data_IF_256519074669
#
_entry.id   IF_256519074669
#
_cell.length_a   1.000
_cell.length_b   1.000
_cell.length_c   1.000
_cell.angle_alpha   90.00
_cell.angle_beta   90.00
_cell.angle_gamma   90.00
#
_symmetry.space_group_name_H-M   'P 1'
#
loop_
_entity.id
_entity.type
_entity.pdbx_description
1 polymer ?
#
# COMPACT_ATOMS: atom_id res chain seq x y z
N UNK A 1 9.57 26.30 -31.66
CA UNK A 1 8.96 25.67 -30.17
C UNK A 1 7.78 26.24 -29.71
N UNK A 2 6.67 25.67 -29.70
CA UNK A 2 5.52 26.81 -29.10
C UNK A 2 5.85 26.98 -27.76
N UNK A 3 5.37 28.21 -27.36
CA UNK A 3 5.57 28.27 -26.07
C UNK A 3 4.69 28.25 -24.88
N UNK A 4 5.00 26.92 -24.64
CA UNK A 4 4.15 26.49 -23.63
C UNK A 4 3.69 28.01 -22.59
N UNK A 5 2.45 28.43 -22.66
CA UNK A 5 2.09 30.01 -21.67
C UNK A 5 1.63 29.17 -20.35
N UNK A 6 2.52 28.96 -19.78
CA UNK A 6 2.16 29.07 -18.12
C UNK A 6 1.10 29.84 -17.68
N UNK A 7 -0.17 29.42 -17.53
CA UNK A 7 -1.65 30.30 -17.52
C UNK A 7 -2.24 29.44 -15.99
N UNK A 8 -3.44 29.90 -15.99
CA UNK A 8 -4.07 29.73 -14.77
C UNK A 8 -4.57 27.17 -15.29
N UNK A 9 -4.69 27.66 -16.04
CA UNK A 9 -5.11 26.28 -17.06
C UNK A 9 -3.95 24.95 -17.06
N UNK A 10 -2.99 25.57 -16.67
CA UNK A 10 -2.15 24.94 -16.22
C UNK A 10 -2.15 23.99 -15.02
N UNK A 11 -2.72 25.08 -14.53
CA UNK A 11 -2.90 24.45 -12.91
C UNK A 11 -3.94 23.05 -13.16
N UNK A 12 -3.79 22.09 -12.26
CA UNK A 12 -4.63 21.15 -12.13
C UNK A 12 -4.40 20.64 -11.06
N UNK A 13 -5.82 19.92 -10.56
CA UNK A 13 -6.05 18.85 -9.30
C UNK A 13 -6.32 17.74 -10.06
N UNK A 14 -5.43 16.67 -9.35
CA UNK A 14 -5.65 15.06 -10.23
C UNK A 14 -7.04 14.65 -8.51
N UNK A 15 -7.46 13.74 -9.10
CA UNK A 15 -8.37 12.40 -8.31
C UNK A 15 -6.81 11.82 -7.60
N UNK A 16 -6.68 11.40 -6.03
CA UNK A 16 -5.83 10.34 -5.40
C UNK A 16 -5.61 9.22 -6.53
N UNK A 17 -6.53 8.50 -6.87
CA UNK A 17 -6.27 7.50 -8.05
C UNK A 17 -5.34 8.04 -8.85
N UNK A 18 -5.94 8.45 -9.84
CA UNK A 18 -5.30 9.28 -10.89
C UNK A 18 -3.33 9.78 -10.66
N UNK A 19 -3.38 10.64 -9.67
CA UNK A 19 -2.30 10.74 -9.08
C UNK A 19 -1.17 9.69 -8.45
N UNK A 20 -2.00 8.63 -8.05
CA UNK A 20 -0.83 7.69 -7.44
C UNK A 20 -0.31 6.63 -8.69
N UNK A 21 -1.18 6.37 -9.62
CA UNK A 21 -1.01 6.00 -10.89
C UNK A 21 0.09 6.82 -12.06
N UNK A 22 -0.35 8.08 -11.95
CA UNK A 22 0.68 9.24 -12.59
C UNK A 22 1.98 9.14 -12.32
N UNK A 23 2.38 8.92 -10.83
CA UNK A 23 3.52 9.17 -9.74
C UNK A 23 3.41 8.45 -8.97
N UNK A 24 3.66 6.82 -9.70
CA UNK A 24 3.54 5.65 -9.09
C UNK A 24 5.22 5.60 -7.82
N UNK A 25 5.91 5.89 -8.25
CA UNK A 25 7.63 6.05 -7.57
C UNK A 25 7.62 6.90 -6.21
N UNK A 26 6.49 7.99 -5.99
CA UNK A 26 5.83 8.89 -4.83
C UNK A 26 5.47 7.88 -3.79
N UNK A 27 4.99 6.93 -4.27
CA UNK A 27 4.43 5.62 -2.94
C UNK A 27 5.26 4.67 -3.37
N UNK A 28 5.51 3.92 -4.22
CA UNK A 28 6.23 2.56 -3.77
C UNK A 28 7.86 2.69 -4.50
N UNK A 29 8.21 4.04 -4.54
CA UNK A 29 9.92 4.18 -4.91
C UNK A 29 10.12 3.94 -6.31
N UNK A 30 11.12 3.46 -6.93
CA UNK A 30 11.79 2.81 -8.20
C UNK A 30 10.54 2.41 -8.73
N UNK A 31 10.19 2.10 -9.86
CA UNK A 31 9.15 1.55 -10.68
C UNK A 31 10.55 0.37 -11.05
N UNK A 32 10.48 -0.99 -11.16
CA UNK A 32 11.21 -1.83 -11.86
C UNK A 32 10.19 -3.91 -11.99
N UNK A 33 11.11 -4.62 -12.12
CA UNK A 33 10.54 -5.72 -12.00
C UNK A 33 10.79 -6.93 -11.40
N UNK A 34 11.82 -6.53 -9.98
CA UNK A 34 12.19 -7.37 -9.22
C UNK A 34 13.46 -7.70 -9.24
N UNK A 35 14.70 -7.53 -10.42
CA UNK A 35 15.92 -7.43 -10.70
C UNK A 35 16.68 -6.81 -9.39
N UNK A 36 16.09 -5.63 -8.91
CA UNK A 36 16.97 -4.78 -8.12
C UNK A 36 16.27 -4.85 -6.82
N UNK A 37 17.02 -4.89 -5.75
CA UNK A 37 16.51 -4.80 -4.24
C UNK A 37 15.80 -3.42 -3.86
N UNK A 38 15.68 -2.33 -4.36
CA UNK A 38 15.46 -1.22 -4.34
C UNK A 38 13.82 -0.67 -5.10
N UNK A 39 13.63 -1.79 -6.07
CA UNK A 39 12.34 -2.10 -6.89
C UNK A 39 11.01 -1.58 -5.87
N UNK A 40 10.41 -0.82 -6.99
CA UNK A 40 8.68 -0.91 -5.87
C UNK A 40 8.10 -2.14 -5.62
N UNK A 41 7.88 -3.32 -6.38
CA UNK A 41 7.59 -4.11 -6.21
C UNK A 41 8.15 -4.93 -4.75
N UNK A 42 8.87 -4.64 -4.11
CA UNK A 42 9.22 -5.19 -2.75
C UNK A 42 8.72 -4.69 -1.79
N UNK A 43 8.37 -2.80 -2.21
CA UNK A 43 7.82 -2.47 -1.03
C UNK A 43 6.16 -2.53 -1.14
N UNK A 44 5.51 -2.72 -2.05
CA UNK A 44 4.24 -3.23 -2.46
C UNK A 44 4.12 -4.66 -1.36
N UNK A 45 5.19 -5.52 -1.53
CA UNK A 45 4.94 -6.89 -0.86
C UNK A 45 5.11 -6.29 1.00
N UNK A 46 6.23 -5.85 0.90
CA UNK A 46 6.12 -5.39 2.32
C UNK A 46 5.12 -4.63 2.95
N UNK A 47 4.51 -3.94 2.32
CA UNK A 47 2.97 -3.39 2.95
C UNK A 47 2.24 -4.43 3.13
N UNK A 48 1.87 -5.74 2.55
CA UNK A 48 1.00 -6.56 3.10
C UNK A 48 1.52 -7.06 4.10
N UNK A 49 2.80 -7.58 4.09
CA UNK A 49 3.91 -7.98 5.43
C UNK A 49 3.56 -7.55 6.25
N UNK A 50 3.93 -6.25 6.77
CA UNK A 50 4.08 -4.96 7.74
C UNK A 50 2.43 -5.55 8.04
N UNK A 51 1.12 -5.16 7.42
CA UNK A 51 -0.03 -5.51 7.77
C UNK A 51 -0.18 -6.73 8.86
N UNK A 52 0.19 -7.49 7.97
CA UNK A 52 -0.19 -9.02 8.93
C UNK A 52 1.34 -9.17 10.02
N UNK A 53 2.25 -8.45 10.20
CA UNK A 53 3.38 -8.47 11.67
C UNK A 53 2.36 -7.18 12.52
N UNK A 54 1.75 -6.56 12.07
CA UNK A 54 1.28 -5.67 12.88
C UNK A 54 -0.21 -6.65 14.06
N UNK A 55 -1.14 -7.40 13.29
CA UNK A 55 -1.71 -8.69 13.86
C UNK A 55 -0.84 -9.21 14.43
N UNK A 56 0.27 -9.90 14.43
CA UNK A 56 1.05 -10.77 14.95
C UNK A 56 1.42 -10.46 16.28
N UNK A 57 2.43 -9.04 16.26
CA UNK A 57 2.01 -8.03 17.29
C UNK A 57 1.23 -7.83 18.52
N UNK A 58 0.15 -7.66 18.27
CA UNK A 58 -1.00 -7.68 19.05
C UNK A 58 -1.32 -9.17 19.34
N UNK A 59 -0.34 -10.34 18.76
CA UNK A 59 -1.08 -12.00 19.76
C UNK A 59 -2.17 -12.16 18.94
N UNK A 60 -2.50 -11.86 17.88
CA UNK A 60 -3.85 -12.15 16.39
C UNK A 60 -3.09 -13.18 15.88
N UNK A 61 -3.10 -14.43 15.43
CA UNK A 61 -2.15 -14.93 14.49
C UNK A 61 -0.85 -15.34 15.22
N UNK A 62 -0.24 -16.15 14.61
CA UNK A 62 1.42 -16.92 15.00
C UNK A 62 1.54 -17.05 13.65
N UNK A 63 1.13 -17.27 12.79
CA UNK A 63 2.40 -17.72 11.39
C UNK A 63 1.26 -16.80 10.12
N UNK A 64 2.60 -16.20 9.29
CA UNK A 64 2.52 -15.31 8.34
C UNK A 64 2.98 -16.53 7.26
N UNK A 65 1.95 -17.12 5.91
CA UNK A 65 2.58 -17.67 5.13
C UNK A 65 2.76 -16.42 3.81
N UNK A 66 3.65 -16.87 3.08
CA UNK A 66 3.83 -16.04 1.84
C UNK A 66 4.75 -17.32 0.97
N UNK A 67 3.52 -17.39 -0.05
CA UNK A 67 3.90 -17.98 -0.88
C UNK A 67 4.14 -17.60 -2.77
N UNK A 68 4.78 -17.96 -3.41
CA UNK A 68 5.68 -17.01 -4.54
C UNK A 68 5.50 -18.70 -5.64
N UNK A 69 4.16 -17.44 -6.77
CA UNK A 69 3.73 -18.73 -7.50
C UNK A 69 4.11 -17.97 -8.90
N UNK A 70 5.15 -18.51 -9.75
CA UNK A 70 5.33 -17.47 -11.23
C UNK A 70 5.18 -16.06 -10.68
N UNK A 71 4.41 -14.91 -11.35
CA UNK A 71 4.22 -13.80 -11.43
C UNK A 71 3.32 -13.31 -10.05
N UNK A 72 2.87 -14.07 -9.55
CA UNK A 72 2.01 -14.27 -8.54
C UNK A 72 2.35 -14.09 -6.75
N UNK A 73 2.60 -13.08 -6.16
CA UNK A 73 2.57 -13.59 -4.16
C UNK A 73 1.53 -13.42 -3.57
N UNK A 74 1.19 -14.17 -2.91
CA UNK A 74 0.29 -14.10 -1.60
C UNK A 74 1.07 -14.56 -0.46
N UNK A 75 0.41 -13.35 0.59
CA UNK A 75 0.84 -13.02 1.80
C UNK A 75 -0.55 -13.66 2.48
N UNK A 76 -0.54 -14.44 3.36
CA UNK A 76 -1.72 -14.88 4.15
C UNK A 76 -1.28 -14.98 5.57
N UNK A 77 -1.96 -14.26 6.82
CA UNK A 77 -2.31 -13.92 8.17
C UNK A 77 -3.23 -15.15 8.40
N UNK A 78 -3.05 -15.29 9.77
CA UNK A 78 -4.17 -15.77 10.78
C UNK A 78 -4.63 -14.98 12.03
N UNK A 79 -4.46 -13.20 11.10
CA UNK A 79 -4.70 -12.28 12.56
C UNK A 79 -6.27 -12.48 12.17
N UNK A 80 -6.94 -11.45 12.78
CA UNK A 80 -8.44 -11.31 13.22
C UNK A 80 -9.13 -10.86 11.82
N UNK A 81 -8.53 -10.71 10.80
CA UNK A 81 -8.56 -10.35 9.29
C UNK A 81 -9.48 -8.72 9.24
N UNK A 82 -9.47 -8.16 8.59
CA UNK A 82 -10.09 -6.82 7.97
C UNK A 82 -11.46 -6.77 8.08
N UNK A 83 -11.83 -6.36 9.07
CA UNK A 83 -13.34 -5.61 9.30
C UNK A 83 -14.30 -5.71 7.88
N UNK A 84 -15.02 -6.89 7.85
CA UNK A 84 -15.83 -7.33 6.49
C UNK A 84 -16.42 -5.89 6.37
N UNK A 85 -17.30 -4.98 7.10
CA UNK A 85 -18.31 -3.97 6.66
C UNK A 85 -17.37 -2.70 6.10
N UNK A 86 -16.03 -2.97 6.59
CA UNK A 86 -14.83 -1.41 5.96
C UNK A 86 -14.12 -1.74 4.91
N UNK A 87 -14.02 -3.57 4.54
CA UNK A 87 -12.94 -3.99 3.44
C UNK A 87 -12.93 -3.44 2.44
N UNK A 88 -14.14 -3.24 1.76
CA UNK A 88 -13.75 -1.79 0.17
C UNK A 88 -13.40 -0.52 0.59
N UNK A 89 -13.76 0.01 1.46
CA UNK A 89 -13.19 0.89 2.04
C UNK A 89 -11.75 1.10 2.32
N UNK A 90 -10.59 -0.11 3.05
CA UNK A 90 -9.45 -0.28 3.36
C UNK A 90 -9.21 -0.53 1.91
N UNK A 91 -9.14 -1.24 0.91
CA UNK A 91 -8.45 -1.28 -0.08
C UNK A 91 -8.91 -0.42 -1.26
N UNK A 92 -9.92 0.89 -0.86
CA UNK A 92 -10.53 0.95 -2.56
C UNK A 92 -10.13 2.90 -2.07
N UNK A 93 -9.80 3.45 -1.26
CA UNK A 93 -9.71 4.85 -0.26
C UNK A 93 -8.38 4.61 -0.08
N UNK A 94 -7.52 6.07 -0.03
CA UNK A 94 -6.44 6.02 0.50
C UNK A 94 -6.55 7.33 2.40
N UNK A 95 -5.96 7.01 2.79
CA UNK A 95 -6.13 7.41 4.18
C UNK A 95 -7.40 6.83 4.55
N UNK A 96 -7.19 5.46 5.10
CA UNK A 96 -8.74 4.65 5.78
C UNK A 96 -7.69 3.62 6.33
N UNK A 97 -7.97 3.35 7.32
CA UNK A 97 -7.36 2.40 8.28
C UNK A 97 -7.59 2.50 9.52
N UNK A 98 -7.12 1.64 10.89
CA UNK A 98 -7.47 1.45 11.95
C UNK A 98 -6.21 2.17 12.99
N UNK A 99 -5.28 2.47 12.48
CA UNK A 99 -3.76 2.45 13.08
C UNK A 99 -3.66 4.22 13.25
N UNK A 100 -4.52 5.04 13.51
CA UNK A 100 -4.58 6.36 13.46
C UNK A 100 -4.85 6.63 15.31
N UNK A 101 -4.82 5.66 16.05
CA UNK A 101 -5.03 6.04 17.67
C UNK A 101 -4.28 4.29 18.02
N UNK A 102 -4.11 4.45 19.22
CA UNK A 102 -3.25 3.12 19.74
C UNK A 102 -4.60 1.98 20.51
N UNK A 103 -5.35 2.30 20.11
CA UNK A 103 -6.24 1.48 20.55
C UNK A 103 -6.47 0.45 20.12
N UNK A 104 -6.20 -0.38 19.12
CA UNK A 104 -6.32 -1.42 18.00
C UNK A 104 -4.79 -2.06 17.65
N UNK A 105 -3.96 -1.01 17.37
CA UNK A 105 -2.73 -1.23 17.06
C UNK A 105 -1.72 -0.32 18.51
N UNK A 106 -1.08 -0.61 19.25
CA UNK A 106 0.02 -0.38 19.66
C UNK A 106 1.08 0.39 19.01
N UNK A 107 1.78 1.78 18.96
CA UNK A 107 2.82 2.56 18.06
C UNK A 107 4.04 2.24 19.40
N UNK A 108 4.78 1.74 18.53
CA UNK A 108 6.11 1.33 19.38
C UNK A 108 6.75 2.61 19.57
#
# INVERSE_FOLDING_TARGET
>A
MAKSSYNEDSIRSLDWKEHIRLRPGMYIGKMGNGSSPDDGVYILLKEVIDNSIDEFVMGNGKTIEVNVKHKKVSVRDFGRGIPLGKVIDCVSKINTGAKYDSKVFKKS
#
